data_IF_871193202209
#
_entry.id   IF_871193202209
#
_cell.length_a   1.000
_cell.length_b   1.000
_cell.length_c   1.000
_cell.angle_alpha   90.00
_cell.angle_beta   90.00
_cell.angle_gamma   90.00
#
_symmetry.space_group_name_H-M   'P 1'
#
loop_
_entity.id
_entity.type
_entity.pdbx_description
1 polymer ?
#
# COMPACT_ATOMS: atom_id res chain seq x y z
N UNK A 1 2.19 -8.40 38.55
CA UNK A 1 0.83 -8.10 37.36
C UNK A 1 0.81 -9.57 36.69
N UNK A 2 -0.61 -9.47 36.20
CA UNK A 2 -1.09 -10.51 35.68
C UNK A 2 -0.72 -10.67 33.88
N UNK A 3 0.08 -11.51 33.65
CA UNK A 3 0.67 -11.86 32.07
C UNK A 3 -0.76 -12.68 31.30
N UNK A 4 -0.87 -11.94 30.20
CA UNK A 4 -1.71 -12.69 29.11
C UNK A 4 -0.67 -13.84 28.02
N UNK A 5 -1.05 -14.68 28.15
CA UNK A 5 0.20 -15.65 27.38
C UNK A 5 -0.59 -16.12 25.70
N UNK A 6 -0.04 -15.67 24.88
CA UNK A 6 -0.37 -15.42 23.81
C UNK A 6 0.29 -17.04 22.60
N UNK A 7 1.37 -17.31 23.46
CA UNK A 7 2.49 -18.65 22.96
C UNK A 7 3.19 -18.66 24.06
N UNK A 8 3.14 -20.22 24.20
CA UNK A 8 3.95 -21.12 25.64
C UNK A 8 5.33 -22.20 25.14
N UNK A 9 5.26 -22.09 24.01
CA UNK A 9 6.29 -23.22 23.23
C UNK A 9 5.84 -24.68 23.25
N UNK A 10 4.20 -25.12 23.83
CA UNK A 10 3.73 -26.42 23.52
C UNK A 10 2.88 -26.63 22.00
N UNK A 11 1.88 -25.28 21.89
CA UNK A 11 0.99 -25.19 21.02
C UNK A 11 1.04 -24.20 19.47
N UNK A 12 0.74 -24.18 18.83
CA UNK A 12 0.85 -23.27 17.51
C UNK A 12 -0.08 -22.40 18.01
N UNK A 13 0.06 -20.98 17.42
CA UNK A 13 -0.94 -20.11 18.03
C UNK A 13 -1.83 -19.91 17.33
N UNK A 14 -3.17 -19.96 17.44
CA UNK A 14 -4.29 -19.91 16.93
C UNK A 14 -4.65 -18.84 16.48
N UNK A 15 -5.24 -18.83 15.14
CA UNK A 15 -6.00 -17.24 15.08
C UNK A 15 -7.57 -17.85 14.05
N UNK A 16 -8.52 -16.86 14.60
CA UNK A 16 -9.58 -17.05 13.48
C UNK A 16 -9.86 -15.69 12.50
N UNK A 17 -10.64 -15.67 11.83
CA UNK A 17 -10.96 -14.20 10.50
C UNK A 17 -12.27 -14.66 10.09
N UNK A 18 -13.55 -14.44 10.89
CA UNK A 18 -14.67 -14.37 10.30
C UNK A 18 -15.19 -13.99 9.25
N UNK A 19 -16.09 -14.19 8.28
CA UNK A 19 -16.24 -13.64 7.44
C UNK A 19 -15.49 -12.77 6.14
N UNK A 20 -15.75 -12.04 5.67
CA UNK A 20 -15.02 -11.46 4.75
C UNK A 20 -14.09 -10.52 4.83
N UNK A 21 -12.82 -10.53 3.99
CA UNK A 21 -11.99 -9.70 4.21
C UNK A 21 -11.34 -8.97 2.96
N UNK A 22 -10.65 -7.93 2.81
CA UNK A 22 -9.84 -7.21 1.67
C UNK A 22 -8.79 -8.31 2.09
N UNK A 23 -8.01 -7.80 0.32
CA UNK A 23 -6.78 -8.74 0.37
C UNK A 23 -5.84 -8.77 0.67
N UNK A 24 -5.63 -7.14 1.47
CA UNK A 24 -4.49 -6.60 2.60
C UNK A 24 -4.29 -7.23 3.37
N UNK A 25 -5.54 -7.46 4.12
CA UNK A 25 -5.76 -8.78 5.03
C UNK A 25 -5.35 -9.80 5.04
N UNK A 26 -5.27 -10.40 3.49
CA UNK A 26 -4.80 -11.91 3.55
C UNK A 26 -3.22 -11.82 3.11
N UNK A 27 -2.73 -10.41 2.59
CA UNK A 27 -1.46 -10.63 2.47
C UNK A 27 -0.95 -10.19 4.07
N UNK A 28 -1.16 -9.69 5.03
CA UNK A 28 -0.62 -9.00 6.37
C UNK A 28 -1.09 -10.57 7.05
N UNK A 29 -1.71 -10.95 7.00
CA UNK A 29 -1.72 -12.26 7.26
C UNK A 29 -0.66 -13.51 7.09
N UNK A 30 -0.54 -13.32 5.93
CA UNK A 30 0.73 -14.23 5.39
C UNK A 30 2.17 -13.97 6.44
N UNK A 31 2.59 -12.53 6.08
CA UNK A 31 3.29 -11.90 6.30
C UNK A 31 3.73 -12.48 8.01
N UNK A 32 2.66 -12.47 9.16
CA UNK A 32 2.29 -12.66 10.24
C UNK A 32 2.70 -14.17 10.24
N UNK A 33 2.28 -14.93 9.55
CA UNK A 33 2.57 -16.52 9.89
C UNK A 33 4.01 -16.60 9.23
N UNK A 34 4.73 -15.87 8.80
CA UNK A 34 5.90 -16.20 8.43
C UNK A 34 6.96 -15.44 9.24
N UNK A 35 6.42 -14.54 10.21
CA UNK A 35 7.12 -14.02 11.02
C UNK A 35 7.13 -14.63 12.38
N UNK A 36 5.84 -15.49 12.37
CA UNK A 36 5.93 -16.28 13.90
C UNK A 36 6.25 -17.32 13.15
N UNK A 37 6.48 -18.07 12.84
CA UNK A 37 7.29 -19.34 12.47
C UNK A 37 8.78 -18.92 12.60
N UNK A 38 9.42 -17.12 12.11
CA UNK A 38 10.80 -17.24 12.43
C UNK A 38 10.93 -17.23 14.12
N UNK A 39 9.78 -16.39 14.59
CA UNK A 39 10.03 -16.40 16.51
C UNK A 39 9.89 -17.35 16.99
N UNK A 40 8.59 -18.51 16.72
CA UNK A 40 8.40 -19.43 17.73
C UNK A 40 8.75 -20.62 16.80
N UNK A 41 9.47 -21.08 15.97
CA UNK A 41 9.32 -21.82 15.11
C UNK A 41 8.19 -22.84 14.72
N UNK A 42 7.15 -22.63 14.94
CA UNK A 42 6.02 -23.22 14.29
C UNK A 42 5.03 -22.23 13.30
N UNK A 43 4.17 -22.53 12.18
CA UNK A 43 3.09 -21.61 12.35
C UNK A 43 1.91 -21.76 12.52
N UNK A 44 1.24 -20.55 12.51
CA UNK A 44 -0.13 -19.62 13.03
C UNK A 44 -1.08 -20.98 12.52
N UNK A 45 -1.71 -21.66 13.21
CA UNK A 45 -2.88 -22.34 12.39
C UNK A 45 -4.33 -21.50 12.67
N UNK A 46 -4.97 -21.73 11.56
CA UNK A 46 -6.48 -21.10 11.74
C UNK A 46 -7.51 -21.76 12.67
N UNK A 47 -8.31 -21.42 13.22
CA UNK A 47 -9.66 -22.14 14.05
C UNK A 47 -10.47 -21.06 13.86
N UNK A 48 -11.53 -21.95 14.48
CA UNK A 48 -13.06 -21.01 14.62
C UNK A 48 -12.95 -19.70 15.51
N UNK A 49 -13.58 -18.99 15.45
CA UNK A 49 -13.98 -17.72 16.23
C UNK A 49 -14.59 -17.95 17.83
N UNK A 50 -14.06 -17.10 18.45
CA UNK A 50 -14.00 -17.56 19.76
C UNK A 50 -13.37 -18.84 20.73
N UNK A 51 -12.59 -19.57 19.56
CA UNK A 51 -11.75 -20.47 20.51
C UNK A 51 -10.05 -20.38 20.07
N UNK A 52 -9.72 -18.97 19.04
CA UNK A 52 -8.46 -19.04 18.78
C UNK A 52 -7.89 -17.85 19.61
N UNK A 53 -6.85 -17.86 20.06
CA UNK A 53 -5.94 -17.08 21.04
C UNK A 53 -5.96 -15.83 20.42
N UNK A 54 -6.18 -15.80 18.64
CA UNK A 54 -6.13 -14.46 18.33
C UNK A 54 -7.46 -14.20 17.26
N UNK A 55 -8.74 -13.66 17.35
CA UNK A 55 -9.50 -13.18 17.03
C UNK A 55 -9.37 -11.35 16.19
N UNK A 56 -9.38 -11.95 14.80
CA UNK A 56 -9.14 -10.77 13.43
C UNK A 56 -10.51 -10.57 13.24
N UNK A 57 -10.93 -9.02 12.90
CA UNK A 57 -12.31 -8.41 12.28
C UNK A 57 -12.30 -7.06 11.56
N UNK A 58 -12.24 -7.32 10.24
CA UNK A 58 -12.33 -6.32 9.41
C UNK A 58 -14.19 -5.77 9.59
N UNK A 59 -14.00 -4.37 9.94
CA UNK A 59 -15.74 -3.96 10.50
C UNK A 59 -16.68 -3.59 9.12
N UNK A 60 -15.72 -2.91 8.48
CA UNK A 60 -16.35 -2.60 6.68
C UNK A 60 -16.92 -3.59 6.27
N UNK A 61 -16.89 -4.97 6.39
CA UNK A 61 -16.76 -5.89 6.01
C UNK A 61 -17.79 -6.65 6.42
N UNK A 62 -17.96 -6.88 8.11
CA UNK A 62 -18.91 -7.37 8.85
C UNK A 62 -19.82 -6.53 9.81
N UNK A 63 -20.13 -6.25 9.41
CA UNK A 63 -20.92 -5.55 10.41
C UNK A 63 -22.53 -6.29 11.18
N UNK A 64 -22.35 -7.07 10.98
CA UNK A 64 -23.48 -7.96 11.90
C UNK A 64 -22.84 -8.23 12.91
N UNK A 65 -21.31 -7.91 13.31
CA UNK A 65 -21.14 -8.18 14.60
C UNK A 65 -20.84 -6.67 15.46
N UNK A 66 -20.98 -5.30 14.68
CA UNK A 66 -20.98 -4.47 15.44
C UNK A 66 -21.76 -4.58 16.65
N UNK A 67 -22.83 -4.90 17.11
CA UNK A 67 -23.81 -4.72 17.85
C UNK A 67 -23.06 -5.47 19.31
N UNK A 68 -22.87 -6.73 18.90
CA UNK A 68 -21.88 -7.93 19.95
C UNK A 68 -20.57 -6.95 20.55
N UNK A 69 -19.86 -6.00 19.67
CA UNK A 69 -18.59 -5.99 19.91
C UNK A 69 -19.12 -4.47 20.87
N UNK A 70 -20.15 -3.77 20.22
CA UNK A 70 -20.21 -2.60 21.48
C UNK A 70 -20.48 -3.46 23.27
N UNK A 71 -21.33 -4.06 22.76
CA UNK A 71 -21.70 -4.96 24.16
C UNK A 71 -20.44 -5.22 25.08
N UNK A 72 -19.27 -5.95 24.21
CA UNK A 72 -18.25 -6.29 24.82
C UNK A 72 -17.45 -4.70 25.16
N UNK A 73 -18.31 -3.80 24.97
CA UNK A 73 -17.40 -2.57 25.53
C UNK A 73 -15.74 -2.14 24.70
N UNK A 74 -15.87 -2.62 23.02
CA UNK A 74 -15.40 -2.00 21.86
C UNK A 74 -15.46 -1.12 21.54
N UNK A 75 -14.71 0.37 21.59
CA UNK A 75 -15.37 1.40 20.67
C UNK A 75 -15.37 1.04 19.61
N UNK A 76 -16.59 0.47 18.76
CA UNK A 76 -16.54 0.34 17.95
C UNK A 76 -17.01 1.75 17.23
N UNK A 77 -17.53 3.02 17.38
CA UNK A 77 -18.14 3.79 16.53
C UNK A 77 -16.91 5.05 16.70
N UNK A 78 -15.87 4.70 17.37
CA UNK A 78 -14.45 5.43 17.03
C UNK A 78 -13.69 4.69 16.00
N UNK A 79 -13.97 3.70 16.08
CA UNK A 79 -13.14 2.76 15.26
C UNK A 79 -13.66 2.71 13.72
N UNK A 80 -14.77 2.84 13.81
CA UNK A 80 -15.71 2.97 12.40
C UNK A 80 -15.58 4.45 11.46
N UNK A 81 -15.39 5.42 12.70
CA UNK A 81 -15.04 7.03 12.42
C UNK A 81 -14.20 7.17 11.79
N UNK A 82 -12.81 6.20 11.60
CA UNK A 82 -11.55 6.64 11.25
C UNK A 82 -10.75 5.30 10.28
N UNK A 83 -10.36 5.91 9.12
CA UNK A 83 -9.39 5.68 8.07
C UNK A 83 -8.42 4.86 8.65
N UNK A 84 -7.91 3.56 8.04
CA UNK A 84 -6.85 2.64 8.49
C UNK A 84 -6.42 2.46 10.22
N UNK A 85 -7.56 2.77 10.74
CA UNK A 85 -7.21 2.38 12.24
C UNK A 85 -7.76 1.11 12.99
N UNK A 86 -7.05 0.85 13.90
CA UNK A 86 -7.44 -0.71 14.80
C UNK A 86 -7.21 -0.59 16.12
N UNK A 87 -7.83 -1.76 16.63
CA UNK A 87 -7.97 -1.93 18.11
C UNK A 87 -7.52 -2.84 18.71
N UNK A 88 -6.74 -3.22 19.51
CA UNK A 88 -6.42 -4.51 20.14
C UNK A 88 -6.78 -4.48 21.33
N UNK A 89 -7.44 -5.69 22.00
CA UNK A 89 -7.61 -5.72 23.28
C UNK A 89 -7.44 -7.47 23.90
N UNK A 90 -7.00 -7.65 25.21
CA UNK A 90 -6.83 -8.98 25.63
C UNK A 90 -8.46 -8.79 26.21
N UNK A 91 -9.29 -9.83 25.74
CA UNK A 91 -10.63 -10.13 26.46
C UNK A 91 -10.33 -11.27 26.46
N UNK A 92 -10.86 -12.36 27.89
CA UNK A 92 -11.21 -13.43 28.25
C UNK A 92 -10.34 -14.44 27.82
N UNK A 93 -8.85 -14.15 27.87
CA UNK A 93 -8.14 -15.13 27.61
C UNK A 93 -7.27 -15.06 25.73
N UNK A 94 -7.88 -14.11 24.98
CA UNK A 94 -7.89 -13.84 23.84
C UNK A 94 -7.38 -12.58 23.24
N UNK A 95 -6.80 -12.38 21.94
CA UNK A 95 -6.22 -11.36 21.56
C UNK A 95 -7.84 -10.85 20.54
N UNK A 96 -8.57 -10.01 20.98
CA UNK A 96 -9.32 -9.49 19.73
C UNK A 96 -8.68 -7.93 18.68
N UNK A 97 -8.07 -8.37 17.81
CA UNK A 97 -8.10 -7.21 16.59
C UNK A 97 -9.02 -6.86 15.62
N UNK A 98 -9.21 -5.83 15.58
CA UNK A 98 -10.65 -5.00 15.21
C UNK A 98 -9.81 -4.00 14.20
N UNK A 99 -10.23 -3.91 13.40
CA UNK A 99 -9.92 -3.03 12.12
C UNK A 99 -11.06 -2.07 11.43
N UNK A 100 -10.89 -0.76 11.42
CA UNK A 100 -11.77 -0.41 10.29
C UNK A 100 -12.57 -0.55 9.16
N UNK A 101 -11.53 -0.92 8.83
CA UNK A 101 -11.16 -1.13 7.08
C UNK A 101 -10.83 -2.11 7.10
N UNK A 102 -9.83 -2.41 5.64
CA UNK A 102 -8.45 -3.32 5.26
C UNK A 102 -7.63 -3.28 5.94
N UNK A 103 -6.82 -1.79 5.29
CA UNK A 103 -5.25 -1.63 5.65
C UNK A 103 -5.24 -1.14 7.46
N UNK A 104 -6.35 -1.07 7.98
CA UNK A 104 -6.36 -0.28 9.82
C UNK A 104 -6.38 -2.34 9.82
N UNK A 105 -6.62 -3.18 9.57
CA UNK A 105 -6.94 -4.69 9.70
C UNK A 105 -5.49 -4.75 10.07
N UNK A 106 -5.09 -4.55 8.41
CA UNK A 106 -3.75 -5.64 8.18
C UNK A 106 -2.88 -5.04 9.24
N UNK A 107 -2.85 -3.27 9.16
CA UNK A 107 -1.85 -2.40 10.55
C UNK A 107 -1.92 -3.39 11.70
N UNK A 108 -3.10 -3.98 12.39
CA UNK A 108 -3.46 -4.62 13.85
C UNK A 108 -2.81 -5.92 13.89
N UNK A 109 -2.91 -6.41 12.04
CA UNK A 109 -2.10 -7.76 12.88
C UNK A 109 -0.50 -7.92 12.75
N UNK A 110 0.04 -6.79 11.82
CA UNK A 110 1.09 -6.29 11.87
C UNK A 110 1.91 -6.22 13.13
N UNK A 111 0.96 -5.30 13.96
CA UNK A 111 1.25 -4.65 15.54
C UNK A 111 1.80 -5.98 16.15
N UNK A 112 1.00 -7.22 16.07
CA UNK A 112 1.13 -8.66 16.74
C UNK A 112 2.58 -8.81 16.18
N UNK A 113 2.90 -8.79 14.97
CA UNK A 113 4.46 -9.01 14.64
C UNK A 113 5.45 -8.36 15.42
N UNK A 114 5.66 -6.74 15.59
CA UNK A 114 6.40 -6.04 16.30
C UNK A 114 6.09 -5.78 17.68
N UNK A 115 4.99 -6.49 18.21
CA UNK A 115 4.95 -7.09 19.76
C UNK A 115 5.78 -8.11 19.90
N UNK A 116 5.36 -9.44 19.11
CA UNK A 116 6.83 -10.06 18.85
C UNK A 116 8.11 -9.83 18.84
N UNK A 117 8.34 -8.94 18.71
CA UNK A 117 9.94 -8.31 18.53
C UNK A 117 10.22 -8.41 17.15
N UNK A 118 9.72 -8.57 16.04
CA UNK A 118 9.48 -8.35 14.81
C UNK A 118 9.80 -7.13 14.11
N UNK A 119 10.97 -6.95 13.37
CA UNK A 119 11.40 -5.43 13.02
C UNK A 119 10.45 -5.28 11.54
N UNK A 120 10.30 -4.08 11.08
CA UNK A 120 9.64 -3.65 9.97
C UNK A 120 10.58 -3.93 8.59
N UNK A 121 12.26 -4.04 9.50
CA UNK A 121 13.49 -4.05 8.26
C UNK A 121 13.86 -5.43 8.48
N UNK A 122 13.04 -6.61 8.66
CA UNK A 122 12.81 -7.86 8.80
C UNK A 122 13.64 -8.66 7.34
N UNK A 123 13.26 -8.04 6.15
CA UNK A 123 13.56 -8.74 5.23
C UNK A 123 14.54 -7.42 4.27
N UNK A 124 14.67 -6.53 4.47
CA UNK A 124 15.07 -5.33 3.36
C UNK A 124 16.69 -5.15 4.56
N UNK A 125 16.29 -5.20 6.04
CA UNK A 125 17.82 -4.93 6.57
C UNK A 125 18.09 -6.21 7.05
N UNK A 126 17.92 -7.53 6.72
CA UNK A 126 18.28 -8.99 7.26
C UNK A 126 18.21 -8.71 9.12
N UNK A 127 17.33 -8.15 9.53
CA UNK A 127 17.07 -8.02 11.20
C UNK A 127 16.19 -9.50 11.26
N UNK A 128 17.01 -10.66 11.11
CA UNK A 128 16.22 -11.63 11.84
C UNK A 128 15.71 -11.71 13.83
N UNK A 129 14.61 -11.69 14.01
CA UNK A 129 14.22 -11.83 14.68
C UNK A 129 14.38 -12.83 15.72
N UNK A 130 14.70 -12.69 17.46
CA UNK A 130 14.97 -13.64 17.82
C UNK A 130 14.11 -14.47 18.27
N UNK A 131 14.53 -15.71 18.58
CA UNK A 131 13.70 -17.26 18.83
C UNK A 131 12.92 -17.49 20.40
N UNK A 132 11.99 -17.41 20.53
CA UNK A 132 10.82 -17.06 21.64
C UNK A 132 10.18 -18.35 22.06
N UNK A 133 10.43 -19.25 23.23
CA UNK A 133 9.42 -19.90 23.76
C UNK A 133 8.05 -19.30 24.39
N UNK A 134 8.04 -17.88 24.40
CA UNK A 134 6.61 -17.55 24.97
C UNK A 134 6.61 -15.76 24.59
N UNK A 135 5.59 -15.36 24.51
CA UNK A 135 4.95 -14.76 23.70
C UNK A 135 3.87 -14.27 25.16
N UNK A 136 3.86 -12.94 25.67
CA UNK A 136 3.27 -12.59 26.63
C UNK A 136 2.93 -10.66 26.22
N UNK A 137 1.98 -10.57 27.06
CA UNK A 137 1.54 -9.06 27.15
C UNK A 137 0.71 -8.64 28.96
N UNK A 138 0.75 -7.78 28.89
CA UNK A 138 0.01 -6.89 30.33
C UNK A 138 -1.50 -7.66 29.83
N UNK A 139 -2.23 -7.94 31.17
CA UNK A 139 -3.63 -8.98 31.19
C UNK A 139 -4.48 -7.75 30.84
N UNK A 140 -4.43 -6.59 31.23
CA UNK A 140 -5.19 -5.40 30.81
C UNK A 140 -4.79 -4.69 29.33
N UNK A 141 -4.20 -5.10 28.76
CA UNK A 141 -3.21 -4.39 27.36
C UNK A 141 -4.41 -4.17 26.63
N UNK A 142 -4.46 -2.87 25.85
CA UNK A 142 -5.61 -2.66 25.13
C UNK A 142 -4.51 -1.49 24.43
N UNK A 143 -4.63 -1.27 22.77
CA UNK A 143 -4.07 0.04 22.28
C UNK A 143 -5.27 0.02 20.96
N UNK A 144 -5.22 1.48 20.85
CA UNK A 144 -6.34 1.95 19.63
C UNK A 144 -5.29 3.14 19.43
N UNK A 145 -5.14 2.64 17.59
CA UNK A 145 -4.33 3.32 16.85
C UNK A 145 -5.04 3.68 15.53
N UNK A 146 -4.99 4.99 15.17
CA UNK A 146 -5.11 5.57 13.84
C UNK A 146 -4.02 6.67 13.43
N UNK A 147 -4.43 7.00 11.99
CA UNK A 147 -2.92 7.77 11.07
C UNK A 147 -3.72 9.28 11.91
N UNK A 148 -2.99 9.84 11.70
CA UNK A 148 -3.35 11.28 11.93
C UNK A 148 -2.91 12.07 10.40
N UNK A 149 -2.90 11.49 9.46
CA UNK A 149 -2.68 11.67 8.07
C UNK A 149 -2.92 10.74 7.24
N UNK A 150 -3.95 11.13 6.04
CA UNK A 150 -4.59 9.86 5.45
C UNK A 150 -3.66 9.36 4.54
N UNK A 151 -2.73 9.78 4.06
CA UNK A 151 -1.54 9.28 3.08
C UNK A 151 -0.55 9.80 3.32
N UNK A 152 0.11 8.42 3.33
CA UNK A 152 1.31 8.28 4.01
C UNK A 152 2.45 7.37 3.22
N UNK A 153 3.68 7.86 2.46
CA UNK A 153 4.10 7.26 1.65
C UNK A 153 5.76 7.58 1.54
N UNK A 154 6.32 6.95 0.34
CA UNK A 154 7.80 7.21 -0.53
C UNK A 154 7.88 7.53 -1.50
N UNK A 155 8.83 8.54 -2.44
CA UNK A 155 9.04 8.85 -3.65
C UNK A 155 10.43 7.94 -4.04
N UNK A 156 10.49 6.79 -4.58
CA UNK A 156 11.90 5.77 -4.94
C UNK A 156 11.97 7.00 -6.32
N UNK A 157 13.32 7.79 -6.06
CA UNK A 157 13.28 8.97 -6.89
C UNK A 157 15.30 8.37 -7.36
N UNK A 158 16.18 7.49 -6.47
CA UNK A 158 17.41 7.20 -6.92
C UNK A 158 17.60 5.92 -7.19
N UNK A 159 16.76 5.39 -7.52
CA UNK A 159 16.71 4.11 -8.01
C UNK A 159 17.49 3.10 -8.84
N UNK A 160 18.02 4.13 -10.03
CA UNK A 160 19.07 3.32 -10.90
C UNK A 160 20.10 3.31 -9.95
N UNK A 161 20.49 3.64 -9.10
CA UNK A 161 21.65 3.62 -7.95
C UNK A 161 22.00 2.16 -7.66
N UNK A 162 20.96 1.48 -7.13
CA UNK A 162 21.07 0.66 -6.38
C UNK A 162 19.90 -0.70 -6.42
N UNK A 163 18.57 0.18 -5.99
CA UNK A 163 17.71 -1.04 -6.24
C UNK A 163 17.10 -1.82 -7.55
N UNK A 164 16.72 -0.58 -8.76
CA UNK A 164 16.71 -1.06 -10.20
C UNK A 164 17.44 -2.32 -10.40
N UNK A 165 19.27 -1.61 -10.35
CA UNK A 165 20.19 -2.77 -10.88
C UNK A 165 20.10 -4.33 -10.19
N UNK A 166 19.90 -3.67 -8.42
CA UNK A 166 19.94 -5.24 -7.85
C UNK A 166 18.88 -5.83 -8.56
N UNK A 167 17.74 -5.32 -8.56
CA UNK A 167 16.11 -6.05 -9.10
C UNK A 167 16.28 -6.76 -9.97
N UNK A 168 16.60 -6.15 -11.15
CA UNK A 168 16.65 -7.25 -12.55
C UNK A 168 17.83 -8.24 -13.09
N UNK A 169 18.84 -7.78 -11.95
CA UNK A 169 20.05 -8.59 -11.99
C UNK A 169 19.65 -9.58 -10.82
N UNK A 170 19.64 -9.58 -9.75
CA UNK A 170 19.73 -10.42 -8.71
C UNK A 170 18.28 -10.79 -8.39
N UNK A 171 17.63 -9.92 -7.94
CA UNK A 171 16.69 -10.28 -6.95
C UNK A 171 15.68 -11.42 -8.00
N UNK A 172 15.03 -10.31 -9.25
CA UNK A 172 14.06 -10.90 -9.91
C UNK A 172 14.85 -11.01 -11.56
N UNK A 173 15.65 -11.38 -11.71
CA UNK A 173 16.18 -11.55 -13.05
C UNK A 173 15.55 -11.55 -14.28
N UNK A 174 16.13 -10.47 -15.31
CA UNK A 174 14.89 -10.12 -16.41
C UNK A 174 16.11 -9.91 -17.40
N UNK A 175 15.43 -10.40 -18.68
CA UNK A 175 15.81 -9.46 -19.70
C UNK A 175 15.74 -8.35 -20.26
N UNK A 176 14.43 -7.43 -19.44
CA UNK A 176 14.57 -6.27 -19.81
C UNK A 176 15.32 -5.64 -18.92
N UNK A 177 16.42 -5.04 -19.35
CA UNK A 177 17.17 -3.94 -18.60
C UNK A 177 16.66 -2.71 -17.70
N UNK A 178 16.69 -2.89 -16.60
CA UNK A 178 15.93 -1.28 -16.24
C UNK A 178 14.89 -1.86 -15.34
N UNK A 179 14.12 -3.11 -15.23
CA UNK A 179 13.06 -3.64 -14.66
C UNK A 179 13.16 -3.87 -13.50
N UNK A 180 12.23 -2.74 -12.59
CA UNK A 180 12.25 -2.88 -11.01
C UNK A 180 10.45 -3.79 -11.31
N UNK A 181 10.99 -4.88 -11.04
CA UNK A 181 10.10 -6.49 -11.02
C UNK A 181 9.00 -6.34 -10.38
N UNK A 182 7.58 -7.01 -10.39
CA UNK A 182 6.71 -6.48 -9.64
C UNK A 182 6.89 -7.78 -8.33
N UNK A 183 7.62 -8.35 -8.37
CA UNK A 183 7.80 -8.83 -6.61
C UNK A 183 8.93 -8.01 -5.92
N UNK A 184 9.33 -7.08 -6.64
CA UNK A 184 10.26 -6.28 -6.05
C UNK A 184 9.31 -5.18 -5.35
N UNK A 185 8.49 -4.76 -6.69
CA UNK A 185 7.54 -3.91 -5.99
C UNK A 185 6.91 -4.19 -4.56
N UNK A 186 6.75 -5.82 -4.67
CA UNK A 186 5.92 -6.53 -3.26
C UNK A 186 6.41 -6.20 -2.48
N UNK A 187 7.80 -6.43 -1.98
CA UNK A 187 8.72 -6.69 -1.08
C UNK A 187 8.74 -4.86 -0.35
N UNK A 188 8.59 -3.76 -1.04
CA UNK A 188 8.63 -2.49 -1.09
C UNK A 188 7.43 -2.31 -0.17
N UNK A 189 6.32 -2.93 -0.48
CA UNK A 189 5.24 -2.43 -0.31
C UNK A 189 4.72 -3.17 0.83
N UNK A 190 5.42 -3.91 1.08
CA UNK A 190 5.31 -4.97 2.73
C UNK A 190 6.25 -4.23 3.23
N UNK A 191 7.08 -3.68 3.31
CA UNK A 191 7.79 -2.86 3.87
C UNK A 191 7.29 -2.15 4.68
N UNK A 192 6.42 -1.14 3.43
CA UNK A 192 5.47 0.03 3.73
C UNK A 192 4.36 0.05 4.56
N UNK A 193 3.96 -1.24 4.63
CA UNK A 193 2.35 -1.74 5.52
C UNK A 193 3.21 -2.21 6.47
N UNK A 194 4.68 -2.52 7.19
CA UNK A 194 5.30 -2.50 8.59
C UNK A 194 4.80 -1.15 9.08
N UNK A 195 5.39 -0.47 8.32
CA UNK A 195 5.76 0.96 8.59
C UNK A 195 4.03 1.85 8.71
N UNK A 196 3.15 1.26 8.78
CA UNK A 196 1.97 1.51 8.17
C UNK A 196 1.83 3.11 7.35
N UNK A 197 2.65 2.52 6.32
CA UNK A 197 2.55 3.51 5.32
C UNK A 197 1.65 3.24 3.85
N UNK A 198 1.05 3.94 3.71
CA UNK A 198 -0.41 3.67 2.63
C UNK A 198 0.03 4.45 1.10
N UNK A 199 0.72 4.37 0.66
CA UNK A 199 1.91 5.27 -0.87
C UNK A 199 2.64 5.29 -1.57
N UNK A 200 2.77 5.27 -2.97
CA UNK A 200 4.15 5.01 -3.10
C UNK A 200 4.09 6.05 -4.84
N UNK A 201 4.88 6.82 -5.00
CA UNK A 201 5.58 7.39 -6.39
C UNK A 201 6.58 6.23 -6.58
N UNK A 202 6.61 5.20 -7.59
CA UNK A 202 7.36 4.45 -8.13
C UNK A 202 8.58 5.43 -8.74
N UNK A 203 9.40 4.54 -9.26
CA UNK A 203 10.58 4.80 -9.76
C UNK A 203 10.72 5.29 -11.18
N UNK A 204 11.02 6.33 -11.44
CA UNK A 204 10.93 7.33 -12.74
C UNK A 204 11.77 7.93 -13.86
N UNK A 205 13.20 7.34 -13.30
CA UNK A 205 14.02 7.68 -14.01
C UNK A 205 14.22 6.66 -15.54
N UNK A 206 14.95 7.60 -16.94
CA UNK A 206 14.58 7.09 -18.12
C UNK A 206 15.39 5.63 -18.03
N UNK A 207 16.35 5.26 -17.70
CA UNK A 207 16.60 3.91 -17.31
C UNK A 207 16.20 3.04 -16.95
N UNK A 208 14.80 3.56 -15.70
CA UNK A 208 13.85 2.12 -15.42
C UNK A 208 12.36 1.90 -16.38
N UNK A 209 12.19 1.18 -16.52
CA UNK A 209 11.18 0.61 -17.41
C UNK A 209 9.47 1.17 -15.89
N UNK A 210 9.03 1.95 -17.00
CA UNK A 210 7.98 2.68 -16.12
C UNK A 210 7.16 1.74 -15.70
N UNK A 211 6.62 2.16 -14.23
CA UNK A 211 5.83 1.25 -13.59
C UNK A 211 3.90 0.36 -14.03
N UNK A 212 3.67 0.82 -14.83
CA UNK A 212 2.62 0.36 -15.35
C UNK A 212 2.98 -0.55 -17.01
N UNK A 213 4.00 -0.41 -16.34
CA UNK A 213 4.58 -1.43 -18.18
C UNK A 213 5.45 -2.79 -17.45
N UNK A 214 5.12 -2.88 -16.18
CA UNK A 214 6.28 -3.98 -15.43
C UNK A 214 4.94 -4.78 -14.75
N UNK A 215 4.56 -6.20 -15.81
CA UNK A 215 3.33 -7.18 -15.14
C UNK A 215 3.29 -7.60 -14.05
N UNK A 216 2.02 -7.58 -13.53
CA UNK A 216 1.68 -7.69 -12.14
C UNK A 216 1.84 -6.65 -10.96
N UNK A 217 2.74 -5.42 -11.44
CA UNK A 217 3.13 -4.35 -10.74
C UNK A 217 1.83 -3.79 -9.61
N UNK A 218 1.23 -3.41 -10.43
CA UNK A 218 -0.15 -2.13 -9.96
C UNK A 218 -1.17 -3.29 -9.67
N UNK A 219 -1.35 -5.07 -10.22
CA UNK A 219 -1.77 -5.56 -8.63
C UNK A 219 -1.33 -6.15 -7.73
N UNK A 220 -0.08 -5.82 -7.90
CA UNK A 220 0.43 -5.83 -5.99
C UNK A 220 0.12 -4.88 -5.19
N UNK A 221 0.77 -3.69 -6.28
CA UNK A 221 0.15 -2.36 -4.82
C UNK A 221 -1.29 -2.81 -4.50
N UNK A 222 -2.31 -2.96 -5.17
CA UNK A 222 -3.94 -3.41 -4.98
C UNK A 222 -4.03 -3.74 -3.62
N UNK A 223 -3.12 -5.18 -4.37
CA UNK A 223 -3.37 -6.66 -2.98
C UNK A 223 -2.56 -5.80 -1.65
N UNK A 224 -1.57 -5.41 -1.73
CA UNK A 224 -1.07 -4.82 -0.44
C UNK A 224 -1.92 -3.11 0.15
N UNK A 225 -2.99 -2.96 -0.44
CA UNK A 225 -3.53 -1.65 0.10
C UNK A 225 -2.78 -0.55 -0.32
N UNK A 226 -1.82 -0.17 -1.16
CA UNK A 226 -1.15 0.63 -1.89
C UNK A 226 -1.33 1.91 -2.60
N UNK A 227 -1.79 3.08 -2.59
CA UNK A 227 -1.92 3.82 -3.44
C UNK A 227 -0.67 4.38 -4.10
N UNK A 228 -0.87 3.98 -5.83
CA UNK A 228 -0.06 4.70 -6.61
C UNK A 228 -0.08 5.90 -7.07
N UNK A 229 1.27 7.05 -6.61
CA UNK A 229 0.79 8.74 -7.43
C UNK A 229 2.51 8.48 -8.01
N UNK A 230 2.49 9.33 -8.83
CA UNK A 230 3.45 10.12 -9.73
C UNK A 230 4.14 11.21 -9.07
N UNK A 231 5.47 11.23 -9.94
CA UNK A 231 6.19 12.83 -9.60
C UNK A 231 5.75 14.04 -10.26
N UNK A 232 6.06 15.24 -10.38
CA UNK A 232 5.58 16.40 -10.88
C UNK A 232 5.77 16.35 -12.40
N UNK A 233 7.08 15.57 -12.53
CA UNK A 233 6.70 15.54 -14.51
C UNK A 233 6.31 14.46 -14.67
N UNK A 234 5.18 14.02 -13.80
CA UNK A 234 4.17 12.44 -14.52
C UNK A 234 2.62 12.74 -14.33
N UNK A 235 1.92 13.78 -14.92
CA UNK A 235 0.74 14.49 -14.58
C UNK A 235 -0.20 12.84 -15.46
N UNK A 236 -1.31 12.63 -14.68
CA UNK A 236 -2.04 12.20 -15.19
C UNK A 236 -1.67 10.16 -15.04
N UNK A 237 -1.24 9.77 -14.09
CA UNK A 237 -0.15 8.53 -14.26
C UNK A 237 0.90 7.90 -14.79
N UNK A 238 1.26 9.02 -15.79
CA UNK A 238 2.26 8.35 -16.86
C UNK A 238 3.72 8.97 -16.94
N UNK A 239 4.08 8.37 -16.74
CA UNK A 239 6.15 8.32 -17.30
C UNK A 239 6.29 9.09 -18.47
N UNK A 240 6.37 10.28 -18.49
CA UNK A 240 6.45 10.86 -19.73
C UNK A 240 7.90 10.21 -20.56
N UNK A 241 9.03 10.14 -19.53
CA UNK A 241 10.76 9.94 -20.00
C UNK A 241 9.99 8.58 -20.52
N UNK A 242 9.94 7.39 -20.39
CA UNK A 242 9.67 6.50 -20.90
C UNK A 242 8.36 5.72 -21.59
N UNK A 243 7.38 6.73 -21.34
CA UNK A 243 6.18 6.48 -22.07
C UNK A 243 5.85 6.96 -23.45
N UNK A 244 6.42 8.27 -23.61
CA UNK A 244 5.95 8.98 -24.66
C UNK A 244 6.82 9.00 -25.86
N UNK A 245 6.65 8.49 -26.74
CA UNK A 245 6.65 8.30 -28.18
C UNK A 245 6.89 9.41 -29.02
N UNK A 246 7.53 10.34 -29.72
CA UNK A 246 7.03 11.27 -30.27
C UNK A 246 6.73 10.60 -31.87
N UNK A 247 7.73 9.74 -32.03
CA UNK A 247 7.55 9.14 -33.56
C UNK A 247 5.94 8.45 -33.68
N UNK A 248 5.23 7.99 -32.49
CA UNK A 248 3.79 7.81 -32.40
C UNK A 248 2.50 8.88 -32.22
N UNK A 249 2.99 9.37 -31.11
CA UNK A 249 2.65 10.67 -30.40
C UNK A 249 2.40 11.99 -31.00
N UNK A 250 3.43 12.70 -32.18
CA UNK A 250 3.56 13.73 -31.72
C UNK A 250 4.26 14.19 -30.64
N UNK A 251 4.42 15.94 -30.85
CA UNK A 251 4.83 16.57 -30.36
C UNK A 251 4.38 16.91 -28.53
N UNK A 252 4.80 16.57 -27.36
CA UNK A 252 4.28 16.46 -26.04
C UNK A 252 4.26 18.32 -25.84
N UNK A 253 3.18 18.43 -26.58
CA UNK A 253 3.08 20.14 -27.06
C UNK A 253 0.89 20.20 -26.83
N UNK A 254 0.73 20.80 -26.05
CA UNK A 254 -0.48 20.71 -25.53
C UNK A 254 -1.22 22.29 -26.14
N UNK A 255 -0.34 22.67 -26.98
CA UNK A 255 -1.47 23.94 -28.04
C UNK A 255 -1.21 23.14 -29.31
N UNK A 256 -0.34 22.59 -29.61
CA UNK A 256 -0.25 22.32 -31.41
C UNK A 256 -0.82 20.74 -31.03
N UNK A 257 -0.84 20.07 -30.16
CA UNK A 257 -1.00 18.07 -30.27
C UNK A 257 -2.23 18.14 -28.26
N UNK A 258 -3.10 18.97 -28.47
CA UNK A 258 -4.14 18.69 -27.34
C UNK A 258 -4.24 16.94 -27.36
N UNK A 259 -5.55 16.63 -28.50
CA UNK A 259 -5.69 15.53 -28.37
C UNK A 259 -5.04 14.57 -28.86
N UNK A 260 -3.56 14.31 -28.82
CA UNK A 260 -2.92 13.38 -28.74
C UNK A 260 -2.54 13.31 -27.08
N UNK A 261 -2.19 14.37 -26.49
CA UNK A 261 -1.82 14.28 -25.07
C UNK A 261 -3.29 14.09 -24.67
N UNK A 262 -4.18 14.35 -24.72
CA UNK A 262 -5.83 14.37 -24.07
C UNK A 262 -5.50 12.25 -24.11
N UNK A 263 -5.06 11.95 -25.29
CA UNK A 263 -5.60 10.73 -26.11
C UNK A 263 -4.31 9.32 -24.60
N UNK A 264 -3.26 10.22 -24.10
CA UNK A 264 -2.27 9.22 -24.01
C UNK A 264 -2.73 8.90 -22.51
N UNK A 265 -3.53 10.22 -22.11
CA UNK A 265 -3.53 10.21 -20.85
C UNK A 265 -4.74 9.65 -20.42
N UNK A 266 -5.79 9.13 -21.16
CA UNK A 266 -6.92 8.74 -21.40
C UNK A 266 -6.62 7.25 -21.02
N UNK A 267 -5.39 7.01 -22.68
CA UNK A 267 -5.16 5.30 -22.07
C UNK A 267 -4.83 4.53 -20.56
N UNK A 268 -4.09 6.06 -20.19
CA UNK A 268 -3.60 5.24 -18.21
C UNK A 268 -5.05 5.61 -17.29
N UNK A 269 -5.91 5.97 -17.60
CA UNK A 269 -7.10 6.72 -16.76
C UNK A 269 -8.04 5.25 -16.74
N UNK A 270 -7.77 4.68 -18.03
CA UNK A 270 -8.79 3.53 -18.32
C UNK A 270 -8.16 2.27 -17.28
N UNK A 271 -6.97 2.11 -17.79
CA UNK A 271 -6.32 1.22 -16.99
C UNK A 271 -6.06 1.41 -15.52
N UNK A 272 -5.58 2.53 -14.68
CA UNK A 272 -5.50 2.99 -13.15
C UNK A 272 -6.52 3.16 -12.58
N UNK A 273 -7.66 3.53 -13.67
CA UNK A 273 -9.09 4.42 -12.76
C UNK A 273 -10.04 2.86 -11.72
N UNK A 274 -9.50 1.91 -12.21
CA UNK A 274 -10.30 0.98 -11.27
C UNK A 274 -9.35 0.75 -9.75
N UNK A 275 -8.12 1.12 -9.76
CA UNK A 275 -7.19 1.04 -8.60
C UNK A 275 -7.13 2.29 -7.78
N UNK A 276 -6.74 2.50 -6.60
CA UNK A 276 -6.98 3.24 -5.45
C UNK A 276 -5.72 4.55 -5.86
N UNK A 277 -5.79 5.49 -6.59
CA UNK A 277 -4.62 6.40 -6.87
C UNK A 277 -4.56 7.61 -6.15
N UNK A 278 -3.19 8.48 -6.67
CA UNK A 278 -3.51 9.82 -6.57
C UNK A 278 -2.87 10.20 -7.67
N UNK A 279 -3.93 11.55 -8.64
CA UNK A 279 -3.57 11.76 -10.00
C UNK A 279 -2.81 13.37 -9.41
N UNK A 280 -1.43 13.12 -10.10
CA UNK A 280 -0.43 14.73 -10.00
C UNK A 280 -1.19 15.50 -11.49
N UNK A 281 -1.44 16.08 -11.53
CA UNK A 281 -2.32 17.07 -12.60
C UNK A 281 -1.61 18.53 -12.77
N UNK A 282 -1.64 18.93 -14.07
CA UNK A 282 -0.79 19.99 -14.33
C UNK A 282 0.09 19.27 -15.82
N UNK A 283 0.77 19.75 -16.26
CA UNK A 283 1.72 19.77 -16.86
C UNK A 283 3.28 20.73 -17.19
N UNK A 284 3.97 19.98 -17.71
CA UNK A 284 5.27 21.03 -17.92
C UNK A 284 5.68 19.93 -19.14
N UNK A 285 7.31 20.15 -19.34
CA UNK A 285 7.79 19.49 -20.75
C UNK A 285 7.98 18.01 -20.26
N UNK A 286 8.37 17.04 -21.12
CA UNK A 286 8.73 15.45 -21.11
C UNK A 286 9.25 15.34 -19.37
N UNK A 287 10.24 16.27 -19.24
CA UNK A 287 10.68 15.70 -18.06
C UNK A 287 10.97 16.76 -17.10
N UNK A 288 12.28 17.65 -16.48
CA UNK A 288 11.88 18.96 -16.05
C UNK A 288 12.22 20.02 -16.50
N UNK A 289 11.94 19.96 -17.55
CA UNK A 289 11.80 21.54 -18.61
C UNK A 289 10.18 22.11 -18.75
N UNK A 290 10.29 23.14 -19.14
CA UNK A 290 9.04 23.91 -19.44
C UNK A 290 7.69 23.65 -20.08
N UNK A 291 6.99 23.79 -20.25
CA UNK A 291 5.57 23.87 -21.23
C UNK A 291 6.08 24.04 -22.45
N UNK A 292 6.08 23.28 -23.75
CA UNK A 292 6.48 23.55 -24.91
C UNK A 292 4.99 24.29 -25.46
N UNK A 293 5.63 25.30 -26.31
CA UNK A 293 4.79 26.02 -27.38
C UNK A 293 4.03 27.80 -26.58
N UNK A 294 4.44 27.93 -25.50
CA UNK A 294 4.12 28.99 -24.65
C UNK A 294 5.47 29.42 -23.79
N UNK A 295 5.10 30.97 -24.42
CA UNK A 295 6.39 31.94 -23.96
C UNK A 295 6.21 33.04 -22.85
N UNK A 296 5.11 33.88 -23.21
CA UNK A 296 4.70 34.48 -21.99
C UNK A 296 4.00 33.96 -20.69
N UNK A 297 4.23 34.69 -19.44
CA UNK A 297 3.69 34.36 -18.57
C UNK A 297 1.76 34.31 -18.42
N UNK A 298 0.84 34.99 -19.28
CA UNK A 298 -0.10 34.48 -19.52
C UNK A 298 -0.49 33.42 -20.65
N UNK A 299 0.11 33.23 -21.17
CA UNK A 299 0.37 31.94 -22.21
C UNK A 299 0.53 30.67 -21.64
N UNK A 300 1.34 30.97 -20.59
CA UNK A 300 1.59 29.62 -19.37
C UNK A 300 0.47 29.29 -18.57
N UNK A 301 -0.17 30.30 -17.87
CA UNK A 301 -1.14 30.45 -17.08
C UNK A 301 -2.20 30.14 -17.89
N UNK A 302 -2.77 30.68 -19.29
CA UNK A 302 -3.92 29.91 -19.30
C UNK A 302 -3.98 28.81 -20.25
N UNK A 303 -2.76 28.29 -20.95
CA UNK A 303 -2.55 26.90 -20.83
C UNK A 303 -2.99 25.59 -19.98
N UNK A 304 -2.11 26.38 -18.87
CA UNK A 304 -2.19 25.64 -17.16
C UNK A 304 -3.55 25.63 -17.20
N UNK A 305 -4.14 26.66 -17.34
CA UNK A 305 -5.56 26.28 -16.73
C UNK A 305 -6.53 25.54 -17.66
N UNK A 306 -6.28 25.00 -18.84
CA UNK A 306 -6.89 24.83 -19.96
C UNK A 306 -6.38 23.40 -19.25
N UNK A 307 -5.18 23.18 -19.28
CA UNK A 307 -4.69 21.53 -18.94
C UNK A 307 -5.48 20.41 -17.93
N UNK A 308 -5.75 21.66 -17.13
CA UNK A 308 -6.51 21.22 -15.46
C UNK A 308 -7.70 21.54 -15.60
N UNK A 309 -8.02 21.99 -16.53
CA UNK A 309 -9.81 22.02 -16.80
C UNK A 309 -10.15 20.74 -17.22
N UNK A 310 -9.33 20.40 -18.39
CA UNK A 310 -9.44 18.92 -19.40
C UNK A 310 -8.76 17.98 -18.24
N UNK A 311 -8.14 17.92 -17.44
CA UNK A 311 -7.82 16.95 -16.87
C UNK A 311 -8.67 16.44 -15.63
N UNK A 312 -9.71 17.87 -15.12
CA UNK A 312 -10.56 17.62 -13.81
C UNK A 312 -11.65 16.53 -14.85
N UNK A 313 -12.30 17.09 -16.10
CA UNK A 313 -12.99 16.72 -16.98
C UNK A 313 -12.91 14.99 -17.27
N UNK A 314 -11.37 14.85 -17.69
CA UNK A 314 -11.36 13.44 -17.63
C UNK A 314 -11.66 12.13 -16.29
N UNK A 315 -10.75 12.91 -15.60
CA UNK A 315 -10.88 12.24 -13.91
C UNK A 315 -12.42 11.76 -13.50
N UNK A 316 -13.17 13.03 -13.87
CA UNK A 316 -14.68 12.77 -13.77
C UNK A 316 -15.20 11.59 -14.43
N UNK A 317 -14.32 11.48 -16.02
CA UNK A 317 -14.93 10.28 -16.73
C UNK A 317 -14.46 8.81 -16.33
N UNK A 318 -13.70 8.82 -15.91
CA UNK A 318 -12.19 7.91 -16.43
C UNK A 318 -12.39 7.05 -15.00
N UNK A 319 -12.58 7.86 -14.07
CA UNK A 319 -12.33 7.13 -12.71
C UNK A 319 -13.33 7.13 -11.49
N UNK A 320 -13.26 5.69 -11.14
CA UNK A 320 -14.20 5.74 -10.56
C UNK A 320 -14.14 6.33 -8.73
N UNK A 321 -15.76 6.74 -8.01
CA UNK A 321 -15.68 7.87 -7.55
C UNK A 321 -15.94 6.92 -6.05
#
# INVERSE_FOLDING_TARGET
NKEFVWYNGKRPITYSLPGSVSPVVTVALDMFKGDMQQVTGVLPQKTLFGTAVINIIQLDKNKSILRDLRKDGIPVDSIVARKDAFFIKIRENQLLVVGSDGRGTAYGILELSRLAGVSPWVWWGDVTPMRKERLTLPADYSTFQSPSVEYRGIFLNDEDWSLQPWSWKNFEPSDIKGRIGARTYKEIFKLLMRLRANAIWPGMHGITTPFYFVPGAKEAADSCGILIGTSHCEPMMRNNVGEWKVNERGDYNYITNREGVQSYWIERLKEAGPYENFYTMGMRGIHDSGMEGVKTLQEKTDALQQVIDDQRKLLSKYVDK
#
